data_IF_297098236759
#
_entry.id   IF_297098236759
#
_cell.length_a   1.000
_cell.length_b   1.000
_cell.length_c   1.000
_cell.angle_alpha   90.00
_cell.angle_beta   90.00
_cell.angle_gamma   90.00
#
_symmetry.space_group_name_H-M   'P 1'
#
loop_
_entity.id
_entity.type
_entity.pdbx_description
1 polymer ?
#
# COMPACT_ATOMS: atom_id res chain seq x y z
N UNK A 1 8.85 3.28 26.44
CA UNK A 1 7.74 3.94 25.95
C UNK A 1 8.33 5.13 24.56
N UNK A 2 7.78 4.89 23.02
CA UNK A 2 8.73 5.58 22.43
C UNK A 2 8.71 6.60 22.46
N UNK A 3 7.46 7.54 22.79
CA UNK A 3 6.86 8.61 22.91
C UNK A 3 7.39 9.27 24.56
N UNK A 4 8.85 8.82 25.73
CA UNK A 4 8.95 9.08 26.25
C UNK A 4 8.03 9.31 27.72
N UNK A 5 6.66 8.88 27.51
CA UNK A 5 5.67 9.19 28.44
C UNK A 5 6.12 8.14 29.68
N UNK A 6 6.80 8.94 30.95
CA UNK A 6 6.31 7.98 32.54
C UNK A 6 5.36 7.59 32.96
N UNK A 7 5.39 6.56 33.49
CA UNK A 7 4.26 5.51 33.43
C UNK A 7 3.45 5.87 34.79
N UNK A 8 4.24 6.88 35.58
CA UNK A 8 3.22 7.23 36.78
C UNK A 8 2.08 8.48 37.14
N UNK A 9 2.27 8.95 35.43
CA UNK A 9 1.29 9.97 35.26
C UNK A 9 0.58 9.60 34.12
N UNK A 10 0.41 8.57 33.64
CA UNK A 10 -0.34 8.40 32.29
C UNK A 10 -1.11 7.04 32.25
N UNK A 11 -2.66 7.14 31.66
CA UNK A 11 -3.97 6.32 32.05
C UNK A 11 -3.96 6.16 30.47
N UNK A 12 -3.73 4.79 30.05
CA UNK A 12 -3.32 4.08 28.85
C UNK A 12 -5.21 3.51 28.88
N UNK A 13 -5.74 3.92 27.71
CA UNK A 13 -7.03 3.52 26.83
C UNK A 13 -6.49 2.46 25.68
N UNK A 14 -7.26 1.29 25.47
CA UNK A 14 -7.42 0.93 23.99
C UNK A 14 -8.71 0.80 23.72
N UNK A 15 -9.14 1.33 22.59
CA UNK A 15 -10.46 1.22 22.07
C UNK A 15 -10.09 0.28 21.01
N UNK A 16 -11.35 -1.29 20.85
CA UNK A 16 -11.67 -1.31 19.66
C UNK A 16 -11.77 -0.83 18.38
N UNK A 17 -11.37 -1.54 17.07
CA UNK A 17 -11.68 -0.96 15.69
C UNK A 17 -13.55 -0.78 16.13
N UNK A 18 -13.91 0.62 15.37
CA UNK A 18 -15.34 0.27 15.26
C UNK A 18 -15.52 -0.25 13.53
N UNK A 19 -14.87 -0.61 13.00
CA UNK A 19 -14.73 -1.49 11.81
C UNK A 19 -14.89 -3.06 12.35
N UNK A 20 -16.11 -3.77 11.97
CA UNK A 20 -15.72 -5.12 12.00
C UNK A 20 -14.54 -6.01 11.08
N UNK A 21 -13.64 -6.76 11.30
CA UNK A 21 -13.38 -7.01 10.60
C UNK A 21 -13.40 -8.24 9.36
N UNK A 22 -14.70 -8.54 9.73
CA UNK A 22 -15.57 -9.58 8.34
C UNK A 22 -15.69 -9.15 7.74
N UNK A 23 -15.56 -7.72 7.77
CA UNK A 23 -16.21 -6.93 6.43
C UNK A 23 -14.86 -6.35 5.48
N UNK A 24 -13.95 -7.13 6.09
CA UNK A 24 -12.63 -6.75 5.44
C UNK A 24 -11.42 -8.29 5.53
N UNK A 25 -12.00 -8.91 3.77
CA UNK A 25 -11.29 -9.85 3.89
C UNK A 25 -9.92 -9.72 3.55
N UNK A 26 -9.02 -10.49 4.13
CA UNK A 26 -7.75 -9.89 3.57
C UNK A 26 -7.54 -11.97 3.35
N UNK A 27 -7.08 -12.07 1.87
CA UNK A 27 -5.96 -12.76 1.29
C UNK A 27 -4.74 -12.20 0.62
N UNK A 28 -4.09 -13.84 0.80
CA UNK A 28 -2.69 -13.40 0.85
C UNK A 28 -2.43 -14.69 -0.23
N UNK A 29 -1.60 -14.15 -1.42
CA UNK A 29 -1.01 -15.16 -2.45
C UNK A 29 0.28 -15.62 -1.94
N UNK A 30 0.70 -17.17 -2.02
CA UNK A 30 1.45 -17.03 -1.39
C UNK A 30 2.16 -18.29 -2.66
N UNK A 31 2.15 -18.41 -3.79
CA UNK A 31 2.81 -18.58 -5.07
C UNK A 31 3.12 -17.58 -5.40
N UNK A 32 3.35 -16.19 -5.18
CA UNK A 32 4.02 -15.15 -6.22
C UNK A 32 5.07 -14.73 -4.78
N UNK A 33 6.34 -13.80 -5.07
CA UNK A 33 7.42 -12.80 -4.68
C UNK A 33 7.58 -11.75 -5.17
N UNK A 34 8.36 -11.05 -3.89
CA UNK A 34 8.49 -9.84 -4.50
C UNK A 34 10.52 -9.47 -4.31
N UNK A 35 10.47 -10.58 -3.62
CA UNK A 35 12.13 -10.88 -3.37
C UNK A 35 13.03 -10.80 -4.61
N UNK A 36 14.24 -9.81 -4.25
CA UNK A 36 14.80 -9.38 -5.50
C UNK A 36 15.82 -11.12 -6.15
N UNK A 37 16.06 -11.43 -5.70
CA UNK A 37 16.89 -13.19 -5.98
C UNK A 37 15.65 -14.09 -6.63
N UNK A 38 14.60 -13.94 -6.37
CA UNK A 38 13.36 -14.84 -6.53
C UNK A 38 12.70 -14.24 -7.49
N UNK A 39 12.95 -13.22 -8.39
CA UNK A 39 11.82 -12.51 -9.50
C UNK A 39 12.27 -13.12 -10.64
N UNK A 40 11.20 -13.56 -11.43
CA UNK A 40 11.42 -13.81 -12.89
C UNK A 40 10.23 -13.17 -13.64
N UNK A 41 10.26 -13.69 -14.96
CA UNK A 41 9.20 -13.30 -15.86
C UNK A 41 7.70 -14.11 -15.33
N UNK A 42 8.27 -15.79 -15.37
CA UNK A 42 6.50 -16.26 -14.53
C UNK A 42 6.39 -15.52 -13.54
N UNK A 43 7.23 -15.19 -12.71
CA UNK A 43 6.59 -14.88 -11.00
C UNK A 43 5.70 -13.24 -11.43
N UNK A 44 6.39 -12.84 -12.52
CA UNK A 44 5.62 -11.69 -12.85
C UNK A 44 4.32 -11.42 -13.45
N UNK A 45 4.26 -12.68 -14.04
CA UNK A 45 2.85 -13.55 -14.89
C UNK A 45 1.42 -13.74 -13.95
N UNK A 46 2.76 -14.24 -12.60
CA UNK A 46 1.55 -14.87 -11.57
C UNK A 46 0.97 -13.76 -11.26
N UNK A 47 1.42 -12.60 -10.80
CA UNK A 47 1.23 -11.48 -10.22
C UNK A 47 0.24 -11.15 -11.05
N UNK A 48 0.37 -10.38 -12.07
CA UNK A 48 -0.37 -9.98 -13.09
C UNK A 48 -2.01 -10.82 -13.18
N UNK A 49 -2.12 -12.05 -13.07
CA UNK A 49 -2.84 -13.11 -13.22
C UNK A 49 -3.53 -12.82 -11.83
N UNK A 50 -3.46 -12.30 -10.67
CA UNK A 50 -3.66 -12.14 -9.31
C UNK A 50 -4.40 -10.75 -9.16
N UNK A 51 -3.84 -10.10 -9.89
CA UNK A 51 -4.52 -8.46 -10.30
C UNK A 51 -5.28 -8.76 -11.39
N UNK A 52 -5.24 -9.54 -12.01
CA UNK A 52 -6.40 -9.18 -12.92
C UNK A 52 -7.54 -9.96 -12.49
N UNK A 53 -7.58 -11.41 -11.97
CA UNK A 53 -8.60 -12.25 -11.12
C UNK A 53 -8.75 -10.89 -9.62
N UNK A 54 -8.51 -10.26 -9.46
CA UNK A 54 -9.28 -9.17 -8.76
C UNK A 54 -10.11 -8.02 -9.26
N UNK A 55 -9.33 -7.54 -10.13
CA UNK A 55 -10.05 -6.49 -11.30
C UNK A 55 -11.56 -7.68 -11.53
N UNK A 56 -11.64 -8.62 -12.20
CA UNK A 56 -12.57 -9.57 -12.75
C UNK A 56 -13.60 -9.59 -11.18
N UNK A 57 -13.12 -10.18 -10.65
CA UNK A 57 -13.93 -10.30 -9.18
C UNK A 57 -14.65 -8.99 -8.49
N UNK A 58 -13.86 -7.86 -9.02
CA UNK A 58 -14.65 -6.56 -7.75
C UNK A 58 -15.55 -6.03 -9.21
N UNK A 59 -16.73 -5.83 -8.60
CA UNK A 59 -17.57 -4.90 -9.31
C UNK A 59 -17.04 -3.54 -9.85
N UNK A 60 -16.37 -2.89 -9.10
CA UNK A 60 -15.67 -0.96 -9.49
C UNK A 60 -14.52 -1.13 -9.29
N UNK A 61 -13.79 -0.09 -9.02
CA UNK A 61 -12.71 0.55 -9.28
C UNK A 61 -11.67 -0.40 -8.00
N UNK A 62 -10.31 -1.01 -8.30
CA UNK A 62 -9.07 -1.60 -7.77
C UNK A 62 -8.28 -0.64 -7.77
N UNK A 63 -7.60 -0.73 -6.47
CA UNK A 63 -6.22 0.01 -6.31
C UNK A 63 -5.29 -0.70 -6.39
N UNK A 64 -4.23 -0.76 -6.48
CA UNK A 64 -2.85 -1.28 -6.21
C UNK A 64 -1.52 -0.71 -6.11
N UNK A 65 -1.13 -1.12 -4.81
CA UNK A 65 0.06 -0.31 -4.28
C UNK A 65 1.72 -1.09 -4.09
N UNK A 66 2.91 -0.24 -4.76
CA UNK A 66 3.61 -1.20 -4.63
C UNK A 66 5.05 -0.53 -4.26
N UNK A 67 5.76 -0.94 -3.76
CA UNK A 67 6.91 -0.32 -2.73
C UNK A 67 7.91 0.99 -3.34
N UNK A 68 7.79 0.50 -4.94
CA UNK A 68 8.64 2.23 -5.55
C UNK A 68 7.80 1.80 -7.37
N UNK A 69 8.24 3.06 -7.96
CA UNK A 69 7.52 3.09 -9.13
C UNK A 69 8.47 2.56 -10.26
N UNK A 70 9.57 1.73 -10.15
CA UNK A 70 10.26 0.51 -10.36
C UNK A 70 9.27 -0.35 -11.10
N UNK A 71 8.78 -0.72 -9.54
CA UNK A 71 8.00 -2.60 -8.99
C UNK A 71 6.65 -2.01 -10.04
N UNK A 72 6.34 -0.64 -9.64
CA UNK A 72 5.27 -0.40 -10.53
C UNK A 72 5.01 -0.64 -11.70
N UNK A 73 6.05 -0.16 -12.65
CA UNK A 73 6.25 0.07 -13.88
C UNK A 73 6.49 -1.45 -14.05
N UNK A 74 6.95 -2.59 -13.55
CA UNK A 74 7.29 -3.54 -13.98
C UNK A 74 6.33 -4.47 -14.25
N UNK A 75 5.30 -4.13 -12.87
CA UNK A 75 4.49 -4.90 -12.61
C UNK A 75 2.81 -4.33 -13.13
N UNK A 76 2.75 -3.25 -13.78
CA UNK A 76 1.41 -2.83 -13.81
C UNK A 76 1.45 -2.08 -15.39
N UNK A 77 3.13 -1.00 -15.66
CA UNK A 77 3.19 -0.82 -17.06
C UNK A 77 3.38 -1.27 -18.02
N UNK A 78 4.01 -2.44 -18.07
CA UNK A 78 4.58 -3.06 -18.93
C UNK A 78 2.82 -4.02 -19.14
N UNK A 79 1.98 -4.17 -17.80
CA UNK A 79 0.74 -5.44 -18.10
C UNK A 79 0.11 -5.03 -18.67
N UNK A 80 -1.02 -6.11 -19.41
CA UNK A 80 -2.13 -5.63 -20.23
C UNK A 80 -3.13 -6.48 -19.26
N UNK A 81 -3.85 -5.46 -18.58
CA UNK A 81 -5.41 -5.54 -17.68
C UNK A 81 -6.47 -5.74 -18.80
N UNK A 82 -7.61 -6.21 -18.51
CA UNK A 82 -8.79 -6.52 -19.68
C UNK A 82 -10.11 -6.23 -18.63
N UNK A 83 -10.63 -5.50 -19.09
CA UNK A 83 -12.04 -4.61 -18.56
C UNK A 83 -11.80 -4.14 -17.74
N UNK A 84 -11.07 -3.14 -17.63
CA UNK A 84 -10.39 -1.96 -16.68
C UNK A 84 -9.62 -0.92 -17.79
N UNK A 85 -9.21 0.18 -17.27
CA UNK A 85 -8.78 1.46 -17.44
C UNK A 85 -7.55 1.32 -16.64
N UNK A 86 -6.30 1.29 -16.74
CA UNK A 86 -5.59 1.45 -16.09
C UNK A 86 -5.13 3.65 -15.69
N UNK A 87 -4.98 3.76 -14.55
CA UNK A 87 -4.53 4.87 -14.21
C UNK A 87 -3.01 4.73 -13.08
N UNK A 88 -2.22 5.20 -13.51
CA UNK A 88 -1.08 4.79 -12.54
C UNK A 88 -0.43 6.10 -12.49
N UNK A 89 -0.02 6.55 -10.93
CA UNK A 89 0.17 7.65 -10.60
C UNK A 89 1.72 8.05 -11.55
N UNK A 90 2.00 9.15 -11.30
CA UNK A 90 3.21 9.99 -11.58
C UNK A 90 3.59 10.99 -10.61
N UNK A 91 5.15 10.82 -10.24
CA UNK A 91 6.13 11.67 -9.35
C UNK A 91 5.60 12.95 -9.62
N UNK A 92 5.30 13.54 -10.51
CA UNK A 92 5.13 15.18 -10.65
C UNK A 92 3.50 15.54 -10.65
N UNK A 93 2.64 14.84 -10.11
CA UNK A 93 1.64 14.54 -9.90
C UNK A 93 1.38 15.62 -8.35
N UNK A 94 1.04 16.77 -8.74
CA UNK A 94 0.33 18.01 -8.02
C UNK A 94 -0.61 17.32 -7.18
N UNK A 95 -1.22 17.51 -6.41
CA UNK A 95 -2.43 17.58 -5.53
C UNK A 95 -3.93 17.87 -5.90
N UNK A 96 -3.96 18.89 -7.31
CA UNK A 96 -4.50 19.35 -8.44
C UNK A 96 -4.91 17.94 -9.30
N UNK A 97 -3.90 17.55 -9.34
CA UNK A 97 -4.15 16.17 -10.59
C UNK A 97 -4.81 15.02 -9.85
N UNK A 98 -4.55 14.91 -8.22
CA UNK A 98 -5.45 13.81 -7.76
C UNK A 98 -6.98 14.10 -7.46
N UNK A 99 -7.12 15.59 -7.28
CA UNK A 99 -8.36 15.65 -6.71
C UNK A 99 -9.11 15.56 -8.36
N UNK A 100 -8.44 15.78 -9.04
CA UNK A 100 -9.13 15.57 -10.75
C UNK A 100 -9.28 13.96 -11.00
N UNK A 101 -7.96 13.52 -10.57
CA UNK A 101 -8.32 12.00 -10.43
C UNK A 101 -9.55 11.51 -10.13
N UNK A 102 -9.92 11.99 -8.65
CA UNK A 102 -11.25 11.28 -8.23
C UNK A 102 -12.40 11.69 -8.75
N UNK A 103 -12.20 13.09 -9.33
CA UNK A 103 -13.52 13.45 -10.14
C UNK A 103 -13.41 12.33 -11.18
N UNK A 104 -12.48 11.93 -11.93
CA UNK A 104 -12.39 10.53 -13.11
C UNK A 104 -12.85 9.29 -12.59
N UNK A 105 -12.45 8.92 -11.18
CA UNK A 105 -12.97 8.08 -10.49
C UNK A 105 -14.32 7.95 -10.34
N UNK A 106 -15.09 9.23 -9.98
CA UNK A 106 -16.62 9.00 -9.98
C UNK A 106 -17.22 8.99 -10.85
N UNK A 107 -17.09 9.23 -11.94
CA UNK A 107 -17.55 9.93 -13.71
C UNK A 107 -17.06 8.25 -14.22
N UNK A 108 -16.36 7.48 -13.94
CA UNK A 108 -15.77 6.69 -14.59
C UNK A 108 -16.90 5.39 -13.47
N UNK A 109 -17.45 5.52 -12.34
CA UNK A 109 -17.91 4.65 -11.63
C UNK A 109 -19.61 4.84 -12.32
N UNK A 110 -20.09 6.27 -12.76
CA UNK A 110 -21.47 6.18 -12.91
C UNK A 110 -21.39 5.92 -13.99
N UNK A 111 -20.47 5.92 -14.74
CA UNK A 111 -20.59 5.09 -16.46
C UNK A 111 -20.33 3.99 -16.57
N UNK A 112 -20.35 3.05 -15.36
CA UNK A 112 -20.24 1.90 -14.98
C UNK A 112 -18.88 1.62 -15.77
N UNK A 113 -17.99 2.12 -15.83
CA UNK A 113 -16.35 1.75 -15.96
C UNK A 113 -15.61 1.11 -15.15
N UNK A 114 -14.51 0.78 -15.16
CA UNK A 114 -13.84 0.13 -13.72
C UNK A 114 -12.74 0.48 -14.03
N UNK A 115 -12.01 1.08 -12.93
CA UNK A 115 -10.56 1.56 -13.14
C UNK A 115 -9.50 0.84 -12.56
N UNK A 116 -8.32 -0.01 -12.66
CA UNK A 116 -7.08 0.19 -12.50
C UNK A 116 -6.25 1.26 -11.71
N UNK A 117 -6.37 1.57 -10.68
CA UNK A 117 -5.77 2.63 -9.62
C UNK A 117 -3.91 1.92 -9.36
N UNK A 118 -2.97 2.95 -9.87
CA UNK A 118 -1.73 1.81 -9.70
C UNK A 118 -0.81 3.33 -8.96
N UNK A 119 0.05 2.83 -8.43
CA UNK A 119 0.21 3.87 -7.41
C UNK A 119 1.56 3.34 -6.60
N UNK A 120 2.24 3.94 -5.39
CA UNK A 120 3.30 3.59 -4.54
C UNK A 120 3.06 3.80 -3.69
N UNK A 121 3.54 3.06 -2.34
CA UNK A 121 3.20 3.31 -0.78
C UNK A 121 4.24 4.53 -0.40
N UNK A 122 3.26 5.14 0.49
CA UNK A 122 4.09 6.59 0.84
C UNK A 122 3.80 7.88 -0.86
N UNK A 123 3.38 7.07 -1.61
CA UNK A 123 3.05 7.88 -2.62
C UNK A 123 1.39 8.59 -2.55
N UNK A 124 1.39 9.82 -3.55
CA UNK A 124 -0.01 10.50 -3.54
C UNK A 124 -1.12 9.73 -3.00
N UNK A 125 -1.50 8.44 -3.68
CA UNK A 125 -2.38 7.61 -4.20
C UNK A 125 -2.78 7.05 -2.80
N UNK A 126 -1.75 6.55 -1.68
CA UNK A 126 -1.62 5.90 -0.56
C UNK A 126 -1.91 6.62 0.71
N UNK A 127 -1.46 7.96 0.34
CA UNK A 127 -1.58 8.56 1.99
C UNK A 127 -2.33 9.89 1.63
N UNK A 128 -2.94 10.28 2.63
CA UNK A 128 -3.64 11.81 2.43
C UNK A 128 -5.20 11.84 1.64
N UNK A 129 -5.61 11.01 0.85
CA UNK A 129 -6.62 10.54 -0.15
C UNK A 129 -7.99 10.10 0.96
N UNK A 130 -9.04 10.56 0.65
CA UNK A 130 -10.22 9.94 1.13
C UNK A 130 -10.82 9.44 -0.14
N UNK A 131 -10.73 7.97 -0.35
CA UNK A 131 -11.53 7.55 -1.22
C UNK A 131 -12.95 6.99 -0.64
N UNK A 132 -14.04 8.40 -0.50
CA UNK A 132 -15.39 8.15 0.20
C UNK A 132 -16.16 7.65 -0.95
N UNK A 133 -17.47 7.66 0.03
CA UNK A 133 -18.37 6.45 -1.52
C UNK A 133 -18.65 5.54 -1.89
N UNK A 134 -17.45 4.28 -1.24
CA UNK A 134 -16.70 3.18 -1.80
C UNK A 134 -16.36 3.35 -3.46
N UNK A 135 -15.12 4.45 -3.52
CA UNK A 135 -15.11 4.75 -4.49
C UNK A 135 -14.13 3.47 -5.25
N UNK A 136 -13.40 2.70 -3.83
CA UNK A 136 -12.81 2.03 -4.29
C UNK A 136 -13.59 0.24 -3.56
N UNK A 137 -13.33 -0.67 -4.69
CA UNK A 137 -13.40 -2.29 -4.00
C UNK A 137 -13.02 -3.01 -3.49
N UNK A 138 -11.71 -2.96 -3.65
CA UNK A 138 -10.83 -3.63 -3.35
C UNK A 138 -8.83 -3.04 -3.74
N UNK A 139 -8.33 -3.58 -2.52
CA UNK A 139 -6.79 -2.84 -2.82
C UNK A 139 -5.91 -4.21 -2.55
N UNK A 140 -5.11 -4.51 -3.55
CA UNK A 140 -4.04 -5.08 -3.95
C UNK A 140 -2.53 -4.49 -3.40
N UNK A 141 -1.99 -4.87 -2.23
CA UNK A 141 -0.70 -4.40 -2.31
C UNK A 141 0.77 -5.57 -2.19
N UNK A 142 1.37 -5.25 -3.01
CA UNK A 142 2.38 -6.20 -3.91
C UNK A 142 4.08 -5.12 -2.78
N UNK A 143 4.61 -6.19 -2.17
CA UNK A 143 5.74 -6.23 -1.59
C UNK A 143 5.15 -5.53 -0.63
N UNK A 144 6.64 -5.45 0.01
CA UNK A 144 6.91 -4.61 1.82
C UNK A 144 7.00 -3.43 1.17
N UNK A 145 7.06 -2.27 1.81
CA UNK A 145 7.42 -0.87 1.86
C UNK A 145 8.40 -0.69 3.01
N UNK A 146 9.42 -1.56 3.11
CA UNK A 146 10.79 -1.04 3.93
C UNK A 146 11.29 0.22 3.58
N UNK A 147 11.87 0.93 4.66
CA UNK A 147 12.19 2.12 4.54
C UNK A 147 13.70 1.83 3.93
N UNK A 148 14.05 2.81 2.86
CA UNK A 148 15.13 2.64 2.02
C UNK A 148 16.17 2.67 2.84
N UNK A 149 17.94 2.00 2.80
CA UNK A 149 18.89 2.44 3.35
C UNK A 149 19.16 3.61 3.32
N UNK A 150 19.27 4.27 4.25
CA UNK A 150 20.19 5.81 4.17
C UNK A 150 20.85 5.75 5.77
N UNK A 151 21.24 7.32 5.60
CA UNK A 151 21.92 7.91 6.83
C UNK A 151 21.16 7.56 7.73
N UNK A 152 20.20 8.37 7.62
CA UNK A 152 18.92 8.46 8.71
C UNK A 152 18.41 7.43 9.39
N UNK A 153 18.08 6.05 8.38
CA UNK A 153 17.73 4.82 8.56
C UNK A 153 18.57 3.82 9.59
N UNK A 154 19.96 4.37 9.15
CA UNK A 154 21.38 3.63 10.06
C UNK A 154 21.22 4.48 11.35
N UNK A 155 21.25 5.64 11.45
CA UNK A 155 20.98 6.61 12.73
C UNK A 155 19.76 5.68 13.89
N UNK A 156 18.81 6.32 13.02
CA UNK A 156 17.37 5.58 13.76
C UNK A 156 17.38 4.16 14.34
N UNK A 157 17.95 3.26 13.49
CA UNK A 157 18.21 1.98 14.12
C UNK A 157 19.34 1.76 15.08
N UNK A 158 20.43 2.19 14.88
CA UNK A 158 21.82 2.49 15.73
C UNK A 158 20.75 3.28 17.36
N UNK A 159 20.13 4.26 17.46
CA UNK A 159 19.67 4.73 18.53
C UNK A 159 18.41 4.17 19.00
N UNK A 160 17.67 3.44 18.48
CA UNK A 160 16.32 2.12 19.10
C UNK A 160 17.56 1.30 19.11
N UNK A 161 18.93 0.38 18.98
CA UNK A 161 19.15 -1.08 19.31
C UNK A 161 20.07 -0.17 21.02
N UNK A 162 20.45 0.84 20.66
CA UNK A 162 20.96 1.19 22.05
C UNK A 162 19.89 1.33 23.31
N UNK A 163 18.72 2.10 22.88
CA UNK A 163 17.71 2.69 24.32
C UNK A 163 16.41 0.78 23.97
N UNK A 164 16.75 0.53 23.37
CA UNK A 164 15.53 -0.71 22.89
C UNK A 164 15.87 -2.52 23.07
N UNK A 165 17.59 -2.41 22.50
CA UNK A 165 17.75 -3.85 22.62
C UNK A 165 18.20 -4.23 20.93
N UNK A 166 18.73 -4.83 20.57
CA UNK A 166 19.24 -5.09 19.07
C UNK A 166 17.59 -6.09 18.57
N UNK A 167 17.28 -6.92 19.72
CA UNK A 167 15.99 -7.28 18.39
C UNK A 167 14.87 -6.33 18.39
N UNK A 168 14.57 -5.01 19.01
CA UNK A 168 14.16 -4.09 18.66
C UNK A 168 13.94 -3.55 17.74
N UNK A 169 15.22 -3.67 17.18
CA UNK A 169 15.71 -2.28 16.31
C UNK A 169 15.62 -2.69 14.80
N UNK A 170 15.25 -3.31 14.48
CA UNK A 170 15.04 -3.93 12.82
C UNK A 170 12.97 -3.84 12.93
N UNK A 171 12.64 -4.18 13.94
CA UNK A 171 10.92 -3.76 14.19
C UNK A 171 10.71 -2.43 14.68
N UNK A 172 11.24 -2.00 14.76
CA UNK A 172 10.45 -0.45 15.04
C UNK A 172 11.55 0.96 14.19
N UNK A 173 12.41 -0.06 13.59
CA UNK A 173 13.39 0.44 12.41
C UNK A 173 12.63 0.83 10.86
N UNK A 174 11.95 -0.79 10.98
CA UNK A 174 12.13 -1.74 9.62
C UNK A 174 10.55 -2.03 9.54
N UNK A 175 10.08 -2.88 10.50
CA UNK A 175 9.00 -3.76 10.19
C UNK A 175 7.44 -2.78 10.42
N UNK A 176 7.67 -2.16 11.57
CA UNK A 176 6.68 -1.23 11.91
C UNK A 176 6.15 -0.46 10.97
N UNK A 177 7.11 0.87 10.55
CA UNK A 177 6.63 1.55 9.67
C UNK A 177 6.61 1.45 7.94
N UNK A 178 6.56 -0.06 7.53
CA UNK A 178 5.80 -1.10 6.74
C UNK A 178 4.79 -1.58 7.03
N UNK A 179 4.57 -2.02 7.66
CA UNK A 179 3.01 -2.12 8.38
C UNK A 179 1.97 -1.25 8.86
N UNK A 180 2.61 0.18 8.96
CA UNK A 180 1.75 1.06 8.86
C UNK A 180 1.40 1.77 7.69
N UNK A 181 2.42 1.73 6.51
CA UNK A 181 2.26 1.98 5.25
C UNK A 181 1.04 1.71 4.98
N UNK A 182 1.22 -0.14 5.24
CA UNK A 182 0.38 -1.11 4.11
C UNK A 182 -0.84 -0.99 5.03
N UNK A 183 -1.17 -0.66 5.95
CA UNK A 183 -2.31 -0.58 6.76
C UNK A 183 -2.87 1.15 5.94
N UNK A 184 -2.47 2.04 6.22
CA UNK A 184 -2.64 3.39 5.61
C UNK A 184 -2.97 2.90 3.96
N UNK A 185 -2.39 2.13 3.23
CA UNK A 185 -2.67 2.16 1.44
C UNK A 185 -3.61 1.13 1.56
N UNK A 186 -4.49 0.49 2.63
CA UNK A 186 -6.19 -0.43 2.37
C UNK A 186 -6.91 0.28 3.34
N UNK A 187 -6.76 1.53 4.16
CA UNK A 187 -7.65 2.34 4.32
C UNK A 187 -8.16 1.91 5.83
#
# INVERSE_FOLDING_TARGET
DLLGIGHSKTTSRQYDSPFASQRRPIVVAKDVTTRYQDRSYENTQRIRAHLQSLCDGSPGHVAVFTPSYSMLNDYIGEGQFHGVVVRMEDRTWSKQDVDQLLDVLEDAKQAGRRILLAGVFGGRLSEGIDYHNGLLDAVACIGIPNPPPSIHQKALRTYIEERFGRANAWRYASTQPAINAILQAMG
#
